data_IF_838175061977
#
_entry.id   IF_838175061977
#
_cell.length_a   1.000
_cell.length_b   1.000
_cell.length_c   1.000
_cell.angle_alpha   90.00
_cell.angle_beta   90.00
_cell.angle_gamma   90.00
#
_symmetry.space_group_name_H-M   'P 1'
#
loop_
_entity.id
_entity.type
_entity.pdbx_description
1 polymer ?
#
# COMPACT_ATOMS: atom_id res chain seq x y z
N UNK A 1 -13.53 -4.31 8.24
CA UNK A 1 -14.08 -5.59 8.48
C UNK A 1 -14.32 -6.20 6.46
N UNK A 2 -13.17 -7.32 6.67
CA UNK A 2 -13.45 -8.47 5.23
C UNK A 2 -14.16 -8.96 5.43
N UNK A 3 -15.45 -9.68 5.04
CA UNK A 3 -16.40 -10.40 5.24
C UNK A 3 -16.36 -11.30 7.09
N UNK A 4 -16.89 -10.27 7.61
CA UNK A 4 -16.91 -10.45 8.92
C UNK A 4 -15.75 -10.72 9.90
N UNK A 5 -14.66 -10.60 9.28
CA UNK A 5 -13.60 -11.17 10.01
C UNK A 5 -12.26 -9.57 9.95
N UNK A 6 -11.50 -9.79 11.00
CA UNK A 6 -10.66 -8.67 11.84
C UNK A 6 -9.73 -8.47 10.72
N UNK A 7 -9.79 -7.21 10.55
CA UNK A 7 -8.55 -5.97 9.77
C UNK A 7 -7.39 -6.25 10.77
N UNK A 8 -5.96 -6.79 10.58
CA UNK A 8 -4.76 -6.39 11.71
C UNK A 8 -4.34 -4.97 10.46
N UNK A 9 -3.99 -3.99 11.53
CA UNK A 9 -2.90 -3.15 11.21
C UNK A 9 -1.64 -3.14 11.65
N UNK A 10 -0.25 -2.61 10.95
CA UNK A 10 0.48 -2.60 10.79
C UNK A 10 0.99 -0.78 10.39
N UNK A 11 2.05 -0.55 11.87
CA UNK A 11 2.62 0.69 11.90
C UNK A 11 4.60 0.51 11.84
N UNK A 12 5.29 0.86 11.37
CA UNK A 12 6.47 0.71 10.93
C UNK A 12 7.08 1.79 10.79
N UNK A 13 8.80 2.29 11.80
CA UNK A 13 9.30 3.32 11.27
C UNK A 13 9.87 3.09 10.09
N UNK A 14 10.38 4.26 9.40
CA UNK A 14 10.70 4.21 8.53
C UNK A 14 12.13 4.20 9.04
N UNK A 15 13.02 3.74 7.79
CA UNK A 15 14.48 3.64 8.06
C UNK A 15 14.94 4.68 7.68
N UNK A 16 14.66 5.28 6.57
CA UNK A 16 15.62 6.64 6.55
C UNK A 16 14.51 7.81 6.96
N UNK A 17 15.15 8.88 6.77
CA UNK A 17 14.41 10.06 7.44
C UNK A 17 14.39 10.74 5.85
N UNK A 18 12.63 11.22 5.46
CA UNK A 18 12.32 11.99 4.49
C UNK A 18 12.75 13.52 4.81
N UNK A 19 12.96 14.30 3.90
CA UNK A 19 13.30 15.57 3.62
C UNK A 19 12.51 16.40 3.69
N UNK A 20 11.02 15.82 3.33
CA UNK A 20 10.23 16.17 3.18
C UNK A 20 8.37 15.64 3.66
N UNK A 21 7.50 16.18 3.85
CA UNK A 21 6.14 15.10 3.73
C UNK A 21 5.92 14.23 3.18
N UNK A 22 5.91 15.08 1.55
CA UNK A 22 5.75 14.34 0.26
C UNK A 22 6.36 13.29 0.26
N UNK A 23 7.66 13.43 0.28
CA UNK A 23 8.81 12.03 0.50
C UNK A 23 7.88 11.10 1.29
N UNK A 24 7.84 11.31 2.81
CA UNK A 24 7.66 10.25 3.86
C UNK A 24 6.59 9.92 3.60
N UNK A 25 5.27 10.44 2.77
CA UNK A 25 4.09 9.57 2.55
C UNK A 25 4.66 9.18 1.33
N UNK A 26 5.16 9.67 0.42
CA UNK A 26 5.87 8.69 -1.00
C UNK A 26 6.35 7.18 -0.51
N UNK A 27 6.91 7.30 0.83
CA UNK A 27 8.33 6.24 0.95
C UNK A 27 6.95 5.50 1.45
N UNK A 28 5.84 5.94 2.53
CA UNK A 28 4.87 5.04 3.38
C UNK A 28 3.94 4.30 2.24
N UNK A 29 3.95 4.86 0.88
CA UNK A 29 2.66 4.49 0.21
C UNK A 29 3.83 3.47 -0.72
N UNK A 30 4.97 3.44 -0.74
CA UNK A 30 5.73 2.51 -1.21
C UNK A 30 5.55 1.07 -0.71
N UNK A 31 5.73 1.61 1.44
CA UNK A 31 5.98 0.39 1.53
C UNK A 31 4.25 -0.38 2.24
N UNK A 32 3.39 0.43 1.60
CA UNK A 32 1.81 0.21 1.84
C UNK A 32 1.96 -0.99 0.61
N UNK A 33 2.15 -0.67 -0.86
CA UNK A 33 1.96 -0.98 -1.68
C UNK A 33 2.81 -2.52 -2.18
N UNK A 34 3.74 -2.73 -1.45
CA UNK A 34 4.58 -3.73 -1.06
C UNK A 34 3.77 -4.81 -0.48
N UNK A 35 3.41 -4.46 0.57
CA UNK A 35 2.22 -5.77 1.64
C UNK A 35 1.42 -5.72 0.84
N UNK A 36 0.37 -4.72 0.19
CA UNK A 36 -0.72 -4.88 -0.24
C UNK A 36 -0.48 -5.82 -1.84
N UNK A 37 0.84 -5.74 -3.01
CA UNK A 37 1.03 -7.15 -3.92
C UNK A 37 1.29 -8.10 -3.08
N UNK A 38 1.76 -8.22 -1.86
CA UNK A 38 2.17 -9.89 -1.16
C UNK A 38 0.85 -10.07 -1.26
N UNK A 39 -0.12 -9.56 -0.12
CA UNK A 39 -1.90 -9.87 0.07
C UNK A 39 -2.88 -10.41 -0.84
N UNK A 40 -2.26 -9.80 -2.07
CA UNK A 40 -2.93 -10.28 -2.89
C UNK A 40 -2.46 -11.46 -3.77
N UNK A 41 -0.87 -11.56 -3.45
CA UNK A 41 -0.93 -12.81 -4.11
C UNK A 41 -1.01 -14.01 -3.35
N UNK A 42 -1.05 -13.70 -1.65
CA UNK A 42 -1.58 -14.37 -0.38
C UNK A 42 -3.18 -15.18 -0.63
N UNK A 43 -4.04 -14.23 -1.28
CA UNK A 43 -5.66 -14.22 -1.17
C UNK A 43 -5.32 -14.88 -2.61
N UNK A 44 -4.62 -14.48 -3.73
CA UNK A 44 -5.17 -15.44 -5.24
C UNK A 44 -4.64 -16.67 -4.80
N UNK A 45 -3.76 -17.51 -4.07
CA UNK A 45 -3.40 -18.60 -3.50
C UNK A 45 -4.40 -19.14 -2.94
N UNK A 46 -5.48 -18.56 -2.47
CA UNK A 46 -6.48 -18.96 -1.46
C UNK A 46 -7.67 -19.30 -1.97
N UNK A 47 -7.62 -18.50 -3.48
CA UNK A 47 -8.78 -18.47 -4.55
C UNK A 47 -9.98 -17.66 -3.85
N UNK A 48 -9.36 -16.51 -3.27
CA UNK A 48 -10.41 -15.19 -2.72
C UNK A 48 -10.18 -14.18 -3.24
N UNK A 49 -9.32 -14.08 -4.31
CA UNK A 49 -9.08 -12.89 -4.99
C UNK A 49 -8.31 -13.25 -6.61
N UNK A 50 -8.97 -12.77 -7.64
CA UNK A 50 -8.59 -12.55 -8.86
C UNK A 50 -7.30 -12.32 -9.20
N UNK A 51 -6.02 -12.91 -10.00
CA UNK A 51 -5.18 -12.05 -10.34
C UNK A 51 -4.91 -11.06 -11.14
N UNK A 52 -6.13 -10.59 -12.41
CA UNK A 52 -5.90 -9.61 -12.86
C UNK A 52 -6.57 -8.42 -11.87
N UNK A 53 -7.29 -8.30 -11.00
CA UNK A 53 -7.93 -7.33 -10.42
C UNK A 53 -6.67 -6.53 -9.78
N UNK A 54 -6.59 -5.34 -9.91
CA UNK A 54 -5.50 -4.12 -9.26
C UNK A 54 -6.16 -3.77 -8.20
N UNK A 55 -5.20 -3.47 -7.36
CA UNK A 55 -5.30 -3.01 -6.31
C UNK A 55 -5.34 -1.38 -6.35
N UNK A 56 -6.82 -0.96 -5.70
CA UNK A 56 -5.97 0.65 -5.53
C UNK A 56 -6.03 1.14 -4.07
N UNK A 57 -4.60 2.13 -4.25
CA UNK A 57 -4.58 2.53 -2.83
C UNK A 57 -4.60 4.11 -2.81
N UNK A 58 -5.83 4.20 -1.46
CA UNK A 58 -6.16 5.72 -1.27
C UNK A 58 -4.80 6.25 -0.77
N UNK A 59 -4.76 7.56 -0.83
CA UNK A 59 -3.55 8.60 -0.84
C UNK A 59 -4.35 10.06 -0.17
N UNK A 60 -3.95 10.90 0.61
CA UNK A 60 -4.42 12.36 0.90
C UNK A 60 -3.22 13.28 0.00
N UNK A 61 -2.31 12.70 0.44
CA UNK A 61 -0.64 13.99 -0.84
C UNK A 61 -1.07 13.89 -1.97
N UNK A 62 -1.52 14.97 -2.04
CA UNK A 62 -1.16 15.18 -4.18
C UNK A 62 0.13 14.96 -4.72
N UNK A 63 0.93 15.60 -3.79
CA UNK A 63 2.18 15.81 -4.17
C UNK A 63 3.14 13.87 -4.11
N UNK A 64 2.65 13.31 -3.10
CA UNK A 64 2.86 11.47 -3.29
C UNK A 64 2.21 11.36 -4.89
N UNK A 65 1.12 11.19 -4.85
CA UNK A 65 0.15 10.88 -5.64
C UNK A 65 1.07 11.05 -6.91
N UNK A 66 1.32 12.30 -7.19
CA UNK A 66 1.79 13.16 -8.44
C UNK A 66 3.28 11.97 -8.73
N UNK A 67 3.98 11.75 -8.03
CA UNK A 67 5.17 11.49 -7.76
C UNK A 67 5.14 9.87 -8.14
N UNK A 68 3.96 9.06 -8.28
CA UNK A 68 3.46 8.01 -8.24
C UNK A 68 3.17 7.81 -9.96
N UNK A 69 2.97 8.79 -10.64
CA UNK A 69 2.78 9.01 -12.27
C UNK A 69 3.63 8.97 -12.54
N UNK A 70 4.73 9.68 -11.84
CA UNK A 70 6.46 9.64 -12.57
C UNK A 70 7.58 8.78 -11.82
N UNK A 71 7.08 7.72 -11.95
CA UNK A 71 8.16 6.72 -10.64
C UNK A 71 9.54 6.78 -10.54
#
# INVERSE_FOLDING_TARGET
MMNNSCISWRSKKQRTAALSLTEAEYMALSEATQEAVWLKVFLCELDEMTSNQAIKIFEDDQGSIALTKNP
#
